data_IF_013815287794
#
_entry.id   IF_013815287794
#
_cell.length_a   1.000
_cell.length_b   1.000
_cell.length_c   1.000
_cell.angle_alpha   90.00
_cell.angle_beta   90.00
_cell.angle_gamma   90.00
#
_symmetry.space_group_name_H-M   'P 1'
#
loop_
_entity.id
_entity.type
_entity.pdbx_description
1 polymer ?
#
# COMPACT_ATOMS: atom_id res chain seq x y z
N UNK A 1 38.02 -18.87 36.14
CA UNK A 1 37.40 -17.56 34.74
C UNK A 1 36.75 -18.65 33.94
N UNK A 2 35.19 -18.87 34.08
CA UNK A 2 34.79 -19.56 33.41
C UNK A 2 34.41 -18.38 32.31
N UNK A 3 34.47 -18.56 31.20
CA UNK A 3 34.26 -17.61 29.91
C UNK A 3 32.51 -18.44 30.01
N UNK A 4 31.41 -17.92 30.58
CA UNK A 4 30.08 -18.61 29.95
C UNK A 4 30.18 -18.06 28.31
N UNK A 5 30.38 -19.03 27.13
CA UNK A 5 30.24 -19.20 26.09
C UNK A 5 28.40 -18.66 26.19
N UNK A 6 28.21 -17.95 25.82
CA UNK A 6 26.31 -17.77 25.87
C UNK A 6 26.20 -19.22 24.92
N UNK A 7 25.14 -20.33 25.48
CA UNK A 7 24.86 -21.33 23.90
C UNK A 7 23.68 -20.93 23.20
N UNK A 8 24.47 -20.98 22.09
CA UNK A 8 23.81 -20.50 21.05
C UNK A 8 22.84 -21.46 20.48
N UNK A 9 21.36 -20.85 20.45
CA UNK A 9 20.26 -21.71 20.29
C UNK A 9 20.36 -22.59 19.00
N UNK A 10 20.35 -23.89 19.53
CA UNK A 10 19.88 -25.27 18.18
C UNK A 10 19.34 -24.78 16.29
N UNK A 11 18.42 -24.05 16.51
CA UNK A 11 17.97 -22.91 15.21
C UNK A 11 19.58 -22.47 14.55
N UNK A 12 20.14 -21.54 15.12
CA UNK A 12 21.16 -20.74 14.90
C UNK A 12 22.73 -22.05 14.17
N UNK A 13 22.35 -22.87 14.79
CA UNK A 13 23.65 -24.29 14.13
C UNK A 13 23.33 -24.45 12.98
N UNK A 14 21.71 -24.16 12.18
CA UNK A 14 21.68 -24.70 10.75
C UNK A 14 22.19 -23.66 9.94
N UNK A 15 22.93 -24.11 8.91
CA UNK A 15 23.49 -23.64 8.21
C UNK A 15 22.49 -22.68 7.41
N UNK A 16 22.35 -21.07 6.80
CA UNK A 16 21.93 -20.02 6.66
C UNK A 16 20.40 -20.50 5.55
N UNK A 17 20.84 -21.23 4.74
CA UNK A 17 19.86 -22.09 3.65
C UNK A 17 18.54 -22.82 3.69
N UNK A 18 19.42 -23.46 5.02
CA UNK A 18 18.42 -24.35 6.02
C UNK A 18 17.28 -23.52 6.88
N UNK A 19 17.65 -22.24 7.18
CA UNK A 19 16.76 -21.62 8.33
C UNK A 19 16.07 -20.57 7.11
N UNK A 20 16.41 -20.35 5.66
CA UNK A 20 15.72 -19.54 4.88
C UNK A 20 14.38 -20.64 4.20
N UNK A 21 14.82 -21.95 4.40
CA UNK A 21 13.87 -22.90 4.24
C UNK A 21 12.58 -22.90 4.82
N UNK A 22 13.24 -22.75 6.14
CA UNK A 22 12.49 -23.13 7.10
C UNK A 22 11.48 -21.99 7.26
N UNK A 23 11.87 -20.72 6.99
CA UNK A 23 11.09 -19.18 7.24
C UNK A 23 10.10 -19.25 6.25
N UNK A 24 10.88 -19.76 4.95
CA UNK A 24 9.60 -19.80 3.63
C UNK A 24 8.26 -20.63 3.78
N UNK A 25 8.32 -21.54 4.64
CA UNK A 25 7.32 -22.46 4.64
C UNK A 25 6.60 -22.14 6.10
N UNK A 26 6.81 -20.66 6.92
CA UNK A 26 6.14 -20.19 7.82
C UNK A 26 5.68 -18.96 7.57
N UNK A 27 6.45 -18.37 6.26
CA UNK A 27 6.07 -16.56 6.27
C UNK A 27 5.41 -16.86 4.92
N UNK A 28 5.31 -17.85 3.98
CA UNK A 28 4.83 -17.20 2.60
C UNK A 28 3.25 -17.62 2.35
N UNK A 29 2.71 -16.91 2.42
CA UNK A 29 1.26 -17.15 1.86
C UNK A 29 0.72 -17.14 0.60
N UNK A 30 -0.22 -18.35 -0.16
CA UNK A 30 -0.22 -17.92 -1.32
C UNK A 30 -1.22 -17.11 -1.76
N UNK A 31 -2.01 -16.55 -0.67
CA UNK A 31 -3.17 -15.64 -0.96
C UNK A 31 -2.70 -14.21 -0.52
N UNK A 32 -3.00 -13.40 -1.37
CA UNK A 32 -3.01 -12.02 -0.82
C UNK A 32 -3.39 -11.50 0.75
N UNK A 33 -1.99 -10.57 0.77
CA UNK A 33 -2.22 -10.10 2.39
C UNK A 33 -2.99 -8.94 2.06
N UNK A 34 -4.07 -8.60 2.71
CA UNK A 34 -5.11 -7.25 2.73
C UNK A 34 -4.22 -6.79 3.86
N UNK A 35 -3.95 -5.57 3.57
CA UNK A 35 -3.59 -4.81 4.43
C UNK A 35 -4.73 -3.04 4.67
N UNK A 36 -5.24 -2.84 5.41
CA UNK A 36 -6.41 -2.17 5.71
C UNK A 36 -6.14 -1.39 6.65
N UNK A 37 -6.78 -0.29 6.79
CA UNK A 37 -6.23 0.66 7.90
C UNK A 37 -6.00 0.48 9.13
N UNK A 38 -6.56 -0.51 9.98
CA UNK A 38 -5.90 -0.37 11.21
C UNK A 38 -4.42 -1.43 11.33
N UNK A 39 -4.20 -1.77 9.82
CA UNK A 39 -2.99 -2.52 9.60
C UNK A 39 -2.79 -3.58 9.43
N UNK A 40 -2.14 -4.82 9.20
CA UNK A 40 -2.15 -5.90 9.14
C UNK A 40 -1.17 -7.12 9.76
N UNK A 41 -1.56 -7.81 10.77
CA UNK A 41 -0.57 -8.92 11.58
C UNK A 41 0.59 -9.37 10.79
N UNK A 42 1.75 -9.18 11.08
CA UNK A 42 2.93 -9.50 11.06
C UNK A 42 2.87 -11.30 11.41
N UNK A 43 3.95 -12.18 10.50
CA UNK A 43 4.00 -13.32 11.42
C UNK A 43 4.29 -13.31 12.48
N UNK A 44 4.19 -13.82 14.10
CA UNK A 44 4.81 -14.11 15.03
C UNK A 44 6.59 -14.47 14.78
N UNK A 45 6.59 -15.25 13.81
CA UNK A 45 8.02 -15.83 13.92
C UNK A 45 9.15 -14.28 13.71
N UNK A 46 8.07 -12.95 12.97
CA UNK A 46 9.37 -11.54 12.99
C UNK A 46 9.45 -11.26 14.17
N UNK A 47 8.66 -11.71 15.16
CA UNK A 47 8.69 -10.89 16.17
C UNK A 47 9.48 -11.51 17.57
N UNK A 48 10.03 -12.54 17.18
CA UNK A 48 10.71 -13.79 18.23
C UNK A 48 11.92 -12.88 18.43
N UNK A 49 12.99 -13.16 18.05
CA UNK A 49 13.71 -12.10 18.09
C UNK A 49 15.16 -11.53 17.19
N UNK A 50 15.91 -10.49 17.40
CA UNK A 50 16.33 -9.36 16.41
C UNK A 50 17.15 -10.36 15.20
N UNK A 51 17.66 -11.50 15.74
CA UNK A 51 18.56 -11.88 14.38
C UNK A 51 17.40 -13.17 13.73
N UNK A 52 16.52 -13.94 13.90
CA UNK A 52 15.39 -13.94 13.46
C UNK A 52 14.47 -13.33 12.49
N UNK A 53 14.24 -11.97 13.12
CA UNK A 53 13.78 -10.87 12.14
C UNK A 53 14.84 -10.27 11.67
N UNK A 54 16.18 -10.62 11.38
CA UNK A 54 17.13 -9.61 10.54
C UNK A 54 16.93 -10.89 9.32
N UNK A 55 16.85 -12.07 9.55
CA UNK A 55 17.07 -13.14 8.43
C UNK A 55 15.40 -12.93 7.60
N UNK A 56 14.36 -13.39 8.31
CA UNK A 56 12.71 -13.33 7.99
C UNK A 56 12.67 -12.68 7.14
N UNK A 57 12.86 -11.07 7.93
CA UNK A 57 12.04 -9.87 7.14
C UNK A 57 12.05 -9.60 5.96
N UNK A 58 13.20 -9.42 5.09
CA UNK A 58 13.69 -9.76 3.75
C UNK A 58 12.71 -11.23 2.89
N UNK A 59 13.02 -11.66 3.24
CA UNK A 59 11.48 -13.17 3.11
C UNK A 59 10.64 -12.79 2.67
N UNK A 60 9.87 -12.32 4.04
CA UNK A 60 8.13 -12.28 4.03
C UNK A 60 7.69 -11.04 3.37
N UNK A 61 8.85 -9.76 3.32
CA UNK A 61 8.19 -8.38 2.32
C UNK A 61 8.65 -9.29 1.27
N UNK A 62 9.19 -10.05 0.19
CA UNK A 62 9.48 -9.80 -0.96
C UNK A 62 8.90 -10.93 -1.41
N UNK A 63 8.78 -11.66 -0.93
CA UNK A 63 8.23 -12.84 -1.47
C UNK A 63 6.74 -13.06 -1.32
N UNK A 64 6.01 -12.72 -0.48
CA UNK A 64 4.50 -12.28 -0.59
C UNK A 64 4.21 -11.09 -1.35
N UNK A 65 2.67 -11.43 -1.74
CA UNK A 65 2.01 -10.32 -2.58
C UNK A 65 0.95 -9.46 -1.42
N UNK A 66 1.41 -8.22 -0.98
CA UNK A 66 0.46 -7.28 -0.73
C UNK A 66 -0.97 -6.95 -1.46
N UNK A 67 -1.88 -6.30 -0.54
CA UNK A 67 -2.60 -6.13 -1.09
C UNK A 67 -3.51 -4.81 -0.52
N UNK A 68 -3.48 -3.49 -0.96
CA UNK A 68 -4.04 -2.25 -0.24
C UNK A 68 -5.51 -2.10 -0.54
N UNK A 69 -6.27 -2.45 0.88
CA UNK A 69 -7.98 -2.32 0.62
C UNK A 69 -7.93 -1.21 0.62
N UNK A 70 -8.54 0.42 -0.23
CA UNK A 70 -8.72 1.75 -0.35
C UNK A 70 -10.11 1.48 0.14
N UNK A 71 -10.97 2.12 0.32
CA UNK A 71 -11.90 2.89 0.62
C UNK A 71 -12.38 3.87 -0.14
N UNK A 72 -13.68 4.36 -0.86
CA UNK A 72 -13.88 5.05 -1.10
C UNK A 72 -12.39 6.75 -1.31
N UNK A 73 -11.38 5.54 -1.98
CA UNK A 73 -10.50 6.47 -2.33
C UNK A 73 -9.76 6.77 -1.04
N UNK A 74 -9.67 6.44 0.73
CA UNK A 74 -9.28 6.96 1.61
C UNK A 74 -7.59 6.85 1.45
N UNK A 75 -6.90 7.53 1.26
CA UNK A 75 -5.63 7.96 1.48
C UNK A 75 -4.75 7.31 2.61
N UNK A 76 -5.26 6.93 3.52
CA UNK A 76 -4.54 6.19 4.72
C UNK A 76 -4.29 5.54 5.01
N UNK A 77 -4.42 4.10 4.38
CA UNK A 77 -4.15 3.13 4.16
C UNK A 77 -2.89 2.79 2.88
N UNK A 78 -2.65 3.37 2.10
CA UNK A 78 -1.39 3.82 0.94
C UNK A 78 -0.14 4.93 2.14
N UNK A 79 -0.70 6.04 2.56
CA UNK A 79 -0.13 6.33 3.90
C UNK A 79 0.58 6.12 4.70
N UNK A 80 0.01 5.02 5.53
CA UNK A 80 0.48 4.07 6.89
C UNK A 80 1.83 3.12 5.92
N UNK A 81 0.98 2.96 4.81
CA UNK A 81 2.32 1.52 4.31
C UNK A 81 3.45 2.14 3.29
N UNK A 82 2.91 3.20 2.87
CA UNK A 82 4.74 3.79 2.63
C UNK A 82 5.00 4.19 3.49
N UNK A 83 4.73 5.22 4.70
CA UNK A 83 5.49 5.33 5.80
C UNK A 83 6.14 3.71 6.39
N UNK A 84 5.56 2.86 7.01
CA UNK A 84 6.62 1.42 7.30
C UNK A 84 7.26 1.02 6.29
N UNK A 85 7.33 1.12 4.78
CA UNK A 85 7.94 0.09 4.35
C UNK A 85 9.31 1.39 3.36
N UNK A 86 9.05 2.50 4.17
CA UNK A 86 10.45 3.45 3.53
C UNK A 86 10.84 3.42 5.12
N UNK A 87 10.39 2.93 6.35
CA UNK A 87 11.16 2.71 7.48
C UNK A 87 11.99 1.19 7.48
N UNK A 88 11.13 0.30 6.93
CA UNK A 88 11.74 -0.64 6.52
C UNK A 88 13.07 -0.64 5.40
N UNK A 89 12.78 -0.03 4.24
CA UNK A 89 13.87 0.03 3.33
C UNK A 89 15.25 0.92 3.70
N UNK A 90 14.97 1.71 5.08
CA UNK A 90 16.23 2.01 5.75
C UNK A 90 17.31 0.91 6.16
N UNK A 91 16.80 -0.14 6.80
CA UNK A 91 17.36 -1.11 7.06
C UNK A 91 17.82 -2.55 6.31
N UNK A 92 16.24 -2.48 5.41
CA UNK A 92 16.66 -3.95 4.77
C UNK A 92 16.18 -3.53 3.32
N UNK A 93 17.11 -4.41 2.15
CA UNK A 93 17.08 -4.30 0.71
C UNK A 93 16.28 -5.54 1.03
N UNK A 94 14.63 -4.18 0.71
CA UNK A 94 13.88 -5.02 0.32
C UNK A 94 12.66 -3.98 -0.93
N UNK A 95 12.51 -4.99 -1.87
CA UNK A 95 11.28 -4.92 -3.55
C UNK A 95 10.23 -6.00 -3.07
N UNK A 96 8.50 -4.79 -2.95
CA UNK A 96 7.45 -5.46 -3.03
C UNK A 96 6.45 -5.35 -3.80
N UNK A 97 6.34 -6.97 -4.19
CA UNK A 97 4.73 -6.55 -5.05
C UNK A 97 3.98 -6.35 -4.18
N UNK A 98 3.23 -5.08 -4.56
CA UNK A 98 2.04 -4.26 -3.94
C UNK A 98 0.79 -3.68 -4.90
N UNK A 99 -0.37 -4.58 -4.84
CA UNK A 99 -1.28 -3.96 -5.31
C UNK A 99 -2.33 -3.29 -4.92
N UNK A 100 -3.28 -2.25 -5.35
CA UNK A 100 -3.99 -1.25 -4.85
C UNK A 100 -5.95 -1.96 -4.95
N UNK A 101 -6.72 -2.34 -4.52
CA UNK A 101 -7.79 -2.54 -4.58
C UNK A 101 -8.47 -1.55 -4.18
N UNK A 102 -9.07 -0.96 -5.04
CA UNK A 102 -10.02 0.38 -4.81
C UNK A 102 -11.75 -0.05 -5.38
N UNK A 103 -12.47 0.25 -3.73
CA UNK A 103 -13.83 -0.15 -3.37
C UNK A 103 -14.90 0.40 -4.51
N UNK A 104 -14.37 1.53 -5.21
CA UNK A 104 -15.27 2.81 -5.94
C UNK A 104 -16.36 2.94 -5.74
N UNK A 105 -16.68 3.45 -4.57
CA UNK A 105 -17.37 4.37 -4.22
C UNK A 105 -16.70 5.74 -4.32
N UNK A 106 -17.12 6.66 -5.26
CA UNK A 106 -16.82 8.20 -5.66
C UNK A 106 -16.72 8.43 -3.94
N UNK A 107 -16.11 9.15 -4.55
CA UNK A 107 -15.02 10.73 -2.79
C UNK A 107 -14.12 11.18 -3.77
N UNK A 108 -14.40 12.83 -3.82
CA UNK A 108 -13.77 13.50 -5.04
C UNK A 108 -12.87 14.10 -3.74
N UNK A 109 -13.40 14.17 -2.63
CA UNK A 109 -12.20 14.71 -1.70
C UNK A 109 -10.95 14.24 -1.31
N UNK A 110 -11.40 12.64 -0.85
CA UNK A 110 -10.72 11.67 -0.75
C UNK A 110 -9.51 11.36 -2.06
N UNK A 111 -10.05 11.35 -3.34
CA UNK A 111 -9.23 11.27 -4.58
C UNK A 111 -8.34 11.95 -4.61
N UNK A 112 -8.60 13.50 -4.47
CA UNK A 112 -7.69 14.40 -4.71
C UNK A 112 -6.90 14.57 -3.32
N UNK A 113 -7.27 14.32 -2.11
CA UNK A 113 -6.24 14.09 -1.15
C UNK A 113 -4.87 13.25 -1.43
N UNK A 114 -5.33 12.37 -2.05
CA UNK A 114 -4.47 10.84 -2.78
C UNK A 114 -3.65 11.41 -3.44
N UNK A 115 -4.43 11.94 -4.98
CA UNK A 115 -3.45 12.56 -5.87
C UNK A 115 -2.85 13.72 -5.25
N UNK A 116 -2.83 14.58 -4.66
CA UNK A 116 -2.24 15.22 -4.13
C UNK A 116 -0.91 14.39 -3.28
N UNK A 117 -1.48 13.47 -1.88
CA UNK A 117 -0.07 12.66 -1.93
C UNK A 117 0.70 12.46 -2.77
N UNK A 118 0.36 11.66 -3.68
CA UNK A 118 1.03 11.05 -4.91
C UNK A 118 1.96 12.12 -5.51
N UNK A 119 1.60 13.44 -5.36
CA UNK A 119 2.37 14.78 -6.00
C UNK A 119 3.27 14.98 -5.18
N UNK A 120 2.99 15.24 -4.17
CA UNK A 120 4.25 15.50 -2.47
C UNK A 120 4.77 14.90 -2.70
N UNK A 121 4.97 13.49 -3.12
CA UNK A 121 5.25 12.09 -2.71
C UNK A 121 5.36 11.49 -1.02
N UNK A 122 4.26 11.48 -0.97
CA UNK A 122 4.41 11.30 0.54
C UNK A 122 3.76 9.87 0.55
N UNK A 123 2.86 9.50 -0.52
CA UNK A 123 2.77 7.80 -1.34
C UNK A 123 3.63 7.75 -2.02
N UNK A 124 4.22 6.27 -2.42
CA UNK A 124 5.04 6.01 -3.40
C UNK A 124 4.36 5.74 -4.95
N UNK A 125 4.91 6.45 -5.31
CA UNK A 125 4.93 5.97 -7.01
C UNK A 125 4.91 4.70 -7.29
N UNK A 126 4.29 4.58 -8.58
CA UNK A 126 4.16 3.27 -9.41
C UNK A 126 3.37 2.35 -8.56
N UNK A 127 2.43 2.72 -7.70
CA UNK A 127 1.76 1.51 -7.06
C UNK A 127 1.16 0.54 -8.97
N UNK A 128 0.74 -0.64 -8.32
CA UNK A 128 -0.07 -1.48 -9.33
C UNK A 128 -1.88 -1.17 -9.08
N UNK A 129 -2.21 -0.84 -9.40
CA UNK A 129 -3.74 -0.70 -9.10
C UNK A 129 -4.73 -1.50 -10.23
N UNK A 130 -5.20 -2.41 -9.27
CA UNK A 130 -5.95 -3.03 -10.19
C UNK A 130 -7.32 -2.49 -10.87
N UNK A 131 -7.40 -2.47 -12.25
CA UNK A 131 -8.17 -1.94 -12.56
C UNK A 131 -9.36 -3.11 -13.38
N UNK A 132 -10.35 -2.91 -12.88
CA UNK A 132 -11.32 -3.39 -13.48
C UNK A 132 -12.15 -2.82 -14.41
N UNK A 133 -12.28 -3.46 -15.82
CA UNK A 133 -12.29 -2.92 -17.43
C UNK A 133 -13.17 -1.81 -17.53
N UNK A 134 -13.78 -0.94 -16.64
CA UNK A 134 -14.48 0.43 -16.33
C UNK A 134 -13.64 1.73 -17.26
N UNK A 135 -14.44 2.44 -17.70
CA UNK A 135 -13.85 3.59 -18.25
C UNK A 135 -13.26 4.68 -17.34
N UNK A 136 -14.04 4.32 -16.13
CA UNK A 136 -13.96 5.02 -14.51
C UNK A 136 -12.60 4.75 -13.82
N UNK A 137 -12.53 3.58 -13.86
CA UNK A 137 -11.15 3.10 -13.25
C UNK A 137 -10.21 3.17 -14.10
N UNK A 138 -10.26 3.01 -15.32
CA UNK A 138 -8.96 3.82 -15.98
C UNK A 138 -8.59 5.14 -16.23
N UNK A 139 -9.89 6.16 -16.08
CA UNK A 139 -9.60 7.87 -15.94
C UNK A 139 -8.89 7.68 -14.56
N UNK A 140 -9.22 7.47 -13.60
CA UNK A 140 -8.51 7.37 -12.40
C UNK A 140 -7.27 7.05 -12.43
N UNK A 141 -6.54 5.39 -12.97
CA UNK A 141 -5.75 5.65 -12.97
C UNK A 141 -4.60 6.32 -13.98
N UNK A 142 -5.36 6.67 -14.79
CA UNK A 142 -4.70 7.85 -15.99
C UNK A 142 -4.54 9.68 -14.93
N UNK A 143 -5.28 9.78 -14.10
CA UNK A 143 -4.71 10.69 -13.41
C UNK A 143 -3.89 10.57 -11.78
N UNK A 144 -3.80 9.20 -11.71
CA UNK A 144 -2.91 8.79 -10.61
C UNK A 144 -1.69 8.75 -11.11
N UNK A 145 -1.07 8.69 -12.52
CA UNK A 145 -0.08 8.45 -13.20
C UNK A 145 0.70 10.04 -13.71
N UNK A 146 -0.64 10.10 -14.04
CA UNK A 146 -0.18 11.97 -14.43
C UNK A 146 0.25 12.91 -13.24
N UNK A 147 -0.01 12.83 -12.34
CA UNK A 147 0.14 13.59 -11.19
C UNK A 147 1.78 13.18 -10.57
N UNK A 148 2.08 11.96 -10.77
CA UNK A 148 3.61 11.60 -10.94
C UNK A 148 4.57 11.85 -11.66
N UNK A 149 3.73 12.50 -13.15
CA UNK A 149 4.54 12.60 -14.02
C UNK A 149 4.80 14.48 -13.77
N UNK A 150 3.83 15.08 -12.98
CA UNK A 150 3.56 16.29 -13.44
C UNK A 150 4.07 16.49 -11.72
N UNK A 151 4.84 15.91 -10.94
CA UNK A 151 5.46 16.37 -9.30
C UNK A 151 6.35 17.82 -10.11
N UNK A 152 7.19 17.98 -11.00
CA UNK A 152 7.84 19.42 -11.22
C UNK A 152 7.30 20.55 -11.16
N UNK A 153 5.69 20.32 -11.29
CA UNK A 153 4.79 21.74 -11.12
C UNK A 153 4.15 22.11 -10.00
N UNK A 154 4.05 23.32 -9.33
CA UNK A 154 3.61 23.49 -8.28
C UNK A 154 1.98 22.69 -8.31
N UNK A 155 1.41 22.26 -7.08
CA UNK A 155 -0.08 21.63 -7.22
C UNK A 155 -1.12 22.08 -7.46
N UNK A 156 -0.96 23.71 -7.01
CA UNK A 156 -1.83 24.69 -7.46
C UNK A 156 -2.16 24.70 -8.76
N UNK A 157 -1.51 24.08 -9.81
CA UNK A 157 -1.67 24.14 -11.14
C UNK A 157 -2.57 22.73 -11.55
N UNK A 158 -1.71 21.35 -11.23
CA UNK A 158 -1.75 20.39 -11.23
C UNK A 158 -3.23 20.22 -10.91
N UNK A 159 -3.67 20.31 -9.18
CA UNK A 159 -5.23 20.30 -8.92
C UNK A 159 -6.08 20.74 -9.69
N UNK A 160 -5.66 21.86 -10.20
CA UNK A 160 -6.69 22.71 -11.16
C UNK A 160 -7.12 22.08 -12.51
N UNK A 161 -6.10 21.14 -12.60
CA UNK A 161 -5.94 20.23 -13.75
C UNK A 161 -7.25 18.60 -13.74
N UNK A 162 -6.77 18.63 -12.39
CA UNK A 162 -7.45 17.50 -12.25
C UNK A 162 -9.02 17.53 -11.87
N UNK A 163 -9.41 18.88 -11.59
CA UNK A 163 -10.65 19.33 -11.87
C UNK A 163 -11.05 19.04 -12.94
N UNK A 164 -10.70 19.18 -13.91
CA UNK A 164 -11.10 18.68 -15.45
C UNK A 164 -11.50 17.24 -15.41
N UNK A 165 -10.92 16.92 -14.94
CA UNK A 165 -11.58 15.35 -14.65
C UNK A 165 -12.65 14.89 -13.94
N UNK A 166 -12.90 15.73 -12.61
CA UNK A 166 -14.28 15.62 -12.13
C UNK A 166 -15.19 15.83 -13.12
N UNK A 167 -15.31 16.80 -13.48
CA UNK A 167 -16.56 17.11 -14.70
C UNK A 167 -16.78 15.99 -15.40
N UNK A 168 -15.44 15.49 -16.24
CA UNK A 168 -15.86 14.00 -17.07
C UNK A 168 -15.83 12.44 -16.04
N UNK A 169 -15.53 12.69 -15.47
CA UNK A 169 -16.39 11.48 -14.17
C UNK A 169 -17.97 11.50 -13.62
N UNK A 170 -18.43 12.73 -13.73
CA UNK A 170 -19.78 13.01 -13.44
C UNK A 170 -20.39 12.56 -14.45
N UNK A 171 -20.28 13.35 -15.92
CA UNK A 171 -20.80 12.91 -17.46
C UNK A 171 -20.98 11.78 -17.29
N UNK A 172 -20.17 10.49 -17.34
CA UNK A 172 -20.42 8.77 -17.10
C UNK A 172 -20.73 7.93 -15.94
N UNK A 173 -20.74 8.97 -14.68
CA UNK A 173 -21.40 7.89 -13.44
C UNK A 173 -22.52 8.74 -12.95
N UNK A 174 -23.74 8.62 -13.34
CA UNK A 174 -24.98 9.11 -12.56
C UNK A 174 -24.59 10.70 -12.06
N UNK A 175 -23.74 11.43 -11.71
CA UNK A 175 -23.71 12.22 -10.93
C UNK A 175 -22.53 12.08 -9.48
N UNK A 176 -22.64 10.87 -9.50
CA UNK A 176 -21.97 10.17 -8.19
C UNK A 176 -21.24 10.91 -7.87
N UNK A 177 -19.76 11.63 -8.75
CA UNK A 177 -18.71 12.74 -8.51
C UNK A 177 -18.94 14.22 -8.33
N UNK A 178 -20.19 14.43 -8.73
CA UNK A 178 -20.59 15.93 -8.50
C UNK A 178 -20.64 16.25 -6.53
N UNK A 179 -21.37 14.89 -5.86
CA UNK A 179 -21.80 15.39 -4.53
C UNK A 179 -20.46 15.22 -3.46
N UNK A 180 -20.25 15.65 -2.84
CA UNK A 180 -19.54 15.55 -1.52
C UNK A 180 -20.05 14.72 -0.63
N UNK A 181 -19.40 13.59 0.35
CA UNK A 181 -20.61 13.00 1.11
C UNK A 181 -21.14 13.56 2.09
N UNK A 182 -21.05 14.59 2.24
CA UNK A 182 -22.00 15.31 3.18
C UNK A 182 -23.19 15.94 2.52
N UNK A 183 -23.64 15.25 1.21
CA UNK A 183 -25.00 15.80 0.25
C UNK A 183 -25.99 14.33 0.41
N UNK A 184 -25.30 13.36 0.74
CA UNK A 184 -25.95 11.69 0.22
C UNK A 184 -26.75 11.88 1.56
N UNK A 185 -28.19 12.59 1.30
CA UNK A 185 -29.13 12.78 2.22
C UNK A 185 -29.27 11.32 2.23
N UNK A 186 -29.33 10.13 3.18
CA UNK A 186 -29.82 8.95 3.64
C UNK A 186 -31.41 8.56 2.90
N UNK A 187 -31.45 8.29 1.28
CA UNK A 187 -32.33 7.58 0.39
C UNK A 187 -32.17 6.21 0.60
N UNK A 188 -33.29 5.51 1.53
CA UNK A 188 -33.46 4.45 1.65
C UNK A 188 -33.11 3.68 2.90
N UNK A 189 -34.10 3.00 3.86
CA UNK A 189 -35.05 2.43 3.59
C UNK A 189 -36.19 2.92 4.78
#
# INVERSE_FOLDING_TARGET
>A
MASGDAAIAPFFKLPGELRNRIYRLVLIDDDLIQVEKEGFEEPPVLLVCHDIRSEALPIYYCENHFCLCVKSFNPTVALCWTRKIRELKKHYNISLPITVDMDMYANWSNLILWLQRLHTGDIFAGLDYDTTDGVEDYTIVVMMRQVEDLRSLPWTHVGKAMGHFRKLLSEHHDGDWAMDEGQRTDGGV
#
